data_IF_518109608662
#
_entry.id   IF_518109608662
#
_cell.length_a   1.000
_cell.length_b   1.000
_cell.length_c   1.000
_cell.angle_alpha   90.00
_cell.angle_beta   90.00
_cell.angle_gamma   90.00
#
_symmetry.space_group_name_H-M   'P 1'
#
loop_
_entity.id
_entity.type
_entity.pdbx_description
1 polymer ?
#
# COMPACT_ATOMS: atom_id res chain seq x y z
N UNK A 1 18.50 11.63 -1.67
CA UNK A 1 17.25 9.70 -0.96
C UNK A 1 17.53 9.53 0.90
N UNK A 2 16.87 9.92 1.42
CA UNK A 2 17.32 9.46 2.84
C UNK A 2 17.41 8.07 3.14
N UNK A 3 17.82 7.78 3.99
CA UNK A 3 17.79 6.07 4.66
C UNK A 3 17.73 5.99 6.00
N UNK A 4 16.60 5.45 6.27
CA UNK A 4 16.31 4.95 7.57
C UNK A 4 16.00 3.23 8.23
N UNK A 5 15.64 3.19 9.25
CA UNK A 5 15.23 1.88 10.16
C UNK A 5 14.95 1.86 11.09
N UNK A 6 14.79 3.52 11.29
CA UNK A 6 13.84 3.83 12.63
C UNK A 6 12.68 4.47 12.39
N UNK A 7 11.46 3.80 12.46
CA UNK A 7 10.32 4.43 12.64
C UNK A 7 9.86 5.63 13.08
N UNK A 8 10.99 6.45 14.32
CA UNK A 8 10.55 7.21 14.76
C UNK A 8 10.97 8.90 14.02
N UNK A 9 12.18 7.91 13.37
CA UNK A 9 12.38 9.07 12.05
C UNK A 9 11.18 9.40 11.39
N UNK A 10 11.02 8.60 10.54
CA UNK A 10 9.77 8.49 9.73
C UNK A 10 8.70 9.53 10.31
N UNK A 11 8.28 9.33 11.48
CA UNK A 11 7.46 10.18 12.31
C UNK A 11 7.72 12.04 12.32
N UNK A 12 9.17 12.14 12.82
CA UNK A 12 9.96 13.22 12.68
C UNK A 12 9.52 14.44 11.52
N UNK A 13 10.03 13.34 10.18
CA UNK A 13 10.01 14.03 8.75
C UNK A 13 8.13 14.13 8.61
N UNK A 14 7.33 12.83 8.59
CA UNK A 14 5.91 13.53 8.68
C UNK A 14 5.25 14.86 9.79
N UNK A 15 6.28 14.95 10.29
CA UNK A 15 5.58 15.50 11.48
C UNK A 15 6.16 17.43 10.93
N UNK A 16 7.49 17.64 10.17
CA UNK A 16 7.91 18.28 9.40
C UNK A 16 7.25 19.10 8.09
N UNK A 17 6.72 18.18 7.39
CA UNK A 17 5.83 18.21 6.68
C UNK A 17 4.72 19.88 6.99
N UNK A 18 4.76 20.71 5.68
CA UNK A 18 3.78 21.63 5.66
C UNK A 18 2.51 21.47 6.74
N UNK A 19 2.65 22.48 7.30
CA UNK A 19 1.05 22.29 8.35
C UNK A 19 -0.17 23.17 7.69
N UNK A 20 -0.16 23.24 6.45
CA UNK A 20 -1.45 23.64 5.37
C UNK A 20 -1.91 22.23 4.88
N UNK A 21 -3.19 21.85 4.84
CA UNK A 21 -4.13 20.60 4.02
C UNK A 21 -3.74 19.54 4.68
N UNK A 22 -4.55 18.42 3.93
CA UNK A 22 -4.48 16.68 4.29
C UNK A 22 -2.60 16.90 3.81
N UNK A 23 -2.50 16.00 4.51
CA UNK A 23 -1.32 15.26 4.27
C UNK A 23 -1.34 13.87 3.41
N UNK A 24 -0.81 13.36 2.39
CA UNK A 24 -0.89 11.87 1.81
C UNK A 24 0.46 11.50 2.14
N UNK A 25 0.75 10.44 2.71
CA UNK A 25 2.13 9.72 3.22
C UNK A 25 1.95 8.23 2.01
N UNK A 26 2.65 8.17 1.27
CA UNK A 26 2.80 6.66 0.71
C UNK A 26 4.02 5.78 1.25
N UNK A 27 3.48 4.68 1.41
CA UNK A 27 4.12 3.69 2.30
C UNK A 27 3.95 2.39 1.03
N UNK A 28 5.37 2.67 0.46
CA UNK A 28 4.95 1.51 -1.10
C UNK A 28 6.51 0.33 -0.52
N UNK A 29 6.35 -1.09 -1.10
CA UNK A 29 7.35 -1.81 -1.29
C UNK A 29 6.65 -3.18 -1.34
N UNK A 30 7.40 -4.70 -1.90
CA UNK A 30 7.31 -6.10 -2.27
C UNK A 30 6.00 -6.08 -1.41
N UNK A 31 5.29 -7.12 -1.90
CA UNK A 31 4.57 -8.10 -1.25
C UNK A 31 5.08 -9.00 0.10
N UNK A 32 5.01 -8.29 1.32
CA UNK A 32 5.79 -9.16 2.32
C UNK A 32 6.64 -8.50 3.01
N UNK A 33 6.99 -7.18 2.72
CA UNK A 33 7.86 -6.20 2.63
C UNK A 33 7.77 -5.58 4.33
N UNK A 34 6.16 -5.82 5.02
CA UNK A 34 6.00 -5.43 6.34
C UNK A 34 5.45 -3.69 6.00
N UNK A 35 5.41 -3.36 4.68
CA UNK A 35 4.55 -2.19 4.68
C UNK A 35 2.98 -2.01 5.77
N UNK A 36 2.75 -2.84 5.59
CA UNK A 36 0.87 -2.75 5.95
C UNK A 36 1.17 -1.89 7.44
N UNK A 37 2.03 -3.10 8.40
CA UNK A 37 2.80 -3.40 9.82
C UNK A 37 3.16 -1.53 9.67
N UNK A 38 3.94 -1.26 9.32
CA UNK A 38 4.72 -0.12 9.42
C UNK A 38 3.48 1.14 9.34
N UNK A 39 2.80 0.74 8.30
CA UNK A 39 1.85 1.76 8.02
C UNK A 39 0.65 1.98 9.19
N UNK A 40 0.19 0.81 10.02
CA UNK A 40 -0.11 0.76 11.16
C UNK A 40 0.56 1.34 12.42
N UNK A 41 1.91 0.92 12.41
CA UNK A 41 2.14 1.71 13.49
C UNK A 41 3.00 2.92 13.58
N UNK A 42 2.76 3.60 12.13
CA UNK A 42 2.81 4.89 11.93
C UNK A 42 1.55 5.40 12.35
N UNK A 43 -0.07 5.35 11.98
CA UNK A 43 -1.08 5.63 12.31
C UNK A 43 -1.05 5.78 13.05
N UNK A 44 -1.01 4.76 14.32
CA UNK A 44 -1.01 4.38 15.68
C UNK A 44 -0.46 5.67 16.60
N UNK A 45 1.12 5.33 16.39
CA UNK A 45 1.85 6.16 16.58
C UNK A 45 1.44 7.93 16.65
N UNK A 46 0.75 8.51 15.55
CA UNK A 46 0.61 9.82 15.11
C UNK A 46 -1.15 10.08 16.08
N UNK A 47 -1.98 9.20 16.07
CA UNK A 47 -2.73 9.29 16.93
C UNK A 47 -2.85 9.20 18.41
N UNK A 48 -1.64 8.63 18.73
CA UNK A 48 -1.84 8.52 20.21
C UNK A 48 -0.94 9.63 20.55
N UNK A 49 -0.25 10.40 19.98
CA UNK A 49 0.05 11.84 20.05
C UNK A 49 -0.75 12.69 19.73
N UNK A 50 -1.56 12.59 19.32
CA UNK A 50 -3.21 13.52 18.56
C UNK A 50 -4.37 12.39 18.56
N UNK A 51 -5.36 12.23 18.99
CA UNK A 51 -6.29 11.19 18.34
C UNK A 51 -6.57 11.34 17.15
N UNK A 52 -7.03 10.70 16.44
CA UNK A 52 -7.74 10.77 14.79
C UNK A 52 -7.28 11.65 13.80
N UNK A 53 -6.02 12.16 14.58
CA UNK A 53 -5.15 12.86 13.07
C UNK A 53 -4.58 12.16 11.97
N UNK A 54 -4.64 10.63 12.34
CA UNK A 54 -4.07 9.87 10.80
C UNK A 54 -5.07 8.78 10.79
N UNK A 55 -5.12 8.49 9.61
CA UNK A 55 -6.23 7.11 9.40
C UNK A 55 -5.15 6.31 7.95
N UNK A 56 -5.49 4.98 7.60
CA UNK A 56 -5.29 4.45 6.34
C UNK A 56 -5.84 4.21 5.27
N UNK A 57 -5.38 4.58 3.99
CA UNK A 57 -6.48 3.94 2.83
C UNK A 57 -4.95 2.76 2.19
N UNK A 58 -5.67 1.86 1.99
CA UNK A 58 -5.28 0.55 1.62
C UNK A 58 -5.21 1.05 -0.01
N UNK A 59 -4.11 0.33 -0.84
CA UNK A 59 -4.54 0.12 -2.26
C UNK A 59 -5.17 -0.69 -2.50
N UNK A 60 -5.50 -1.99 -1.46
CA UNK A 60 -6.13 -3.38 -2.04
C UNK A 60 -7.02 -3.32 -1.84
N UNK A 61 -7.86 -2.39 -1.52
CA UNK A 61 -9.30 -2.08 -1.76
C UNK A 61 -9.60 -1.43 -2.97
N UNK A 62 -8.91 -1.27 -3.84
CA UNK A 62 -8.78 -1.11 -4.98
C UNK A 62 -8.85 -2.62 -6.31
N UNK A 63 -8.45 -3.93 -5.46
CA UNK A 63 -8.85 -4.76 -6.19
C UNK A 63 -10.26 -4.63 -7.18
N UNK A 64 -10.21 -5.05 -8.45
CA UNK A 64 -11.24 -5.74 -9.35
C UNK A 64 -11.60 -7.36 -8.83
N UNK A 65 -13.19 -7.46 -8.67
CA UNK A 65 -13.48 -8.62 -8.02
C UNK A 65 -13.00 -9.74 -9.03
N UNK A 66 -13.56 -10.90 -8.24
CA UNK A 66 -12.78 -11.97 -8.76
C UNK A 66 -13.61 -12.47 -10.26
N UNK A 67 -15.44 -11.70 -10.03
CA UNK A 67 -16.28 -12.34 -11.20
C UNK A 67 -15.31 -11.49 -12.61
N UNK A 68 -14.98 -10.05 -12.07
CA UNK A 68 -15.00 -9.70 -13.34
C UNK A 68 -13.72 -9.89 -13.62
N UNK A 69 -12.15 -10.60 -12.98
CA UNK A 69 -10.94 -10.95 -13.16
C UNK A 69 -11.21 -12.43 -14.12
N UNK A 70 -12.33 -13.42 -13.29
CA UNK A 70 -12.72 -14.54 -14.27
C UNK A 70 -13.18 -13.93 -16.13
N UNK A 71 -13.91 -13.25 -15.81
CA UNK A 71 -14.32 -12.74 -17.21
C UNK A 71 -13.21 -12.34 -18.10
N UNK A 72 -12.35 -11.63 -17.36
CA UNK A 72 -11.11 -11.08 -18.57
C UNK A 72 -10.22 -12.20 -18.61
N UNK A 73 -10.17 -13.73 -17.94
CA UNK A 73 -8.99 -14.74 -18.33
C UNK A 73 -8.01 -14.43 -17.35
N UNK A 74 -8.17 -13.44 -16.94
CA UNK A 74 -6.58 -13.34 -16.14
C UNK A 74 -7.06 -13.47 -14.21
N UNK A 75 -7.81 -14.60 -14.11
CA UNK A 75 -8.28 -14.55 -12.30
C UNK A 75 -7.07 -15.10 -11.48
N UNK A 76 -6.46 -16.29 -11.97
CA UNK A 76 -4.73 -16.14 -11.86
C UNK A 76 -3.95 -15.55 -11.61
N UNK A 77 -3.99 -14.34 -12.51
CA UNK A 77 -3.09 -12.80 -11.71
C UNK A 77 -3.43 -11.94 -10.67
N UNK A 78 -4.22 -12.31 -10.26
CA UNK A 78 -4.89 -11.28 -9.24
C UNK A 78 -3.68 -11.10 -8.21
N UNK A 79 -3.94 -9.64 -7.54
CA UNK A 79 -2.57 -9.16 -7.05
C UNK A 79 -1.46 -8.22 -8.02
N UNK A 80 -1.33 -8.61 -9.38
CA UNK A 80 -0.77 -7.86 -10.40
C UNK A 80 -1.06 -6.69 -10.44
N UNK A 81 -0.38 -5.69 -11.24
CA UNK A 81 -0.26 -4.04 -11.45
C UNK A 81 -2.04 -3.95 -12.10
N UNK A 82 -2.29 -4.69 -12.92
CA UNK A 82 -3.04 -4.68 -14.24
C UNK A 82 -4.38 -5.02 -13.45
N UNK A 83 -4.54 -5.73 -11.95
CA UNK A 83 -6.21 -6.32 -11.93
C UNK A 83 -6.71 -5.45 -10.47
N UNK A 84 -6.06 -3.84 -10.83
CA UNK A 84 -6.71 -2.73 -9.63
C UNK A 84 -7.23 -1.62 -10.61
N UNK A 85 -8.29 -1.01 -10.06
CA UNK A 85 -8.82 -0.06 -10.17
C UNK A 85 -8.01 1.21 -9.99
N UNK A 86 -6.46 1.55 -10.78
CA UNK A 86 -5.68 2.17 -10.68
C UNK A 86 -6.53 3.57 -10.60
N UNK A 87 -7.53 4.62 -11.59
CA UNK A 87 -7.96 5.47 -11.95
C UNK A 87 -9.13 5.63 -10.51
N UNK A 88 -9.90 4.71 -10.47
CA UNK A 88 -11.10 5.10 -9.01
C UNK A 88 -10.11 5.33 -7.61
N UNK A 89 -8.93 4.60 -7.86
CA UNK A 89 -7.86 4.60 -6.33
C UNK A 89 -6.84 6.30 -6.75
N UNK A 90 -7.49 6.93 -7.70
CA UNK A 90 -6.07 8.47 -8.26
C UNK A 90 -7.63 9.06 -8.03
N UNK A 91 -9.32 8.86 -8.13
CA UNK A 91 -10.36 9.77 -8.00
C UNK A 91 -10.40 9.53 -6.32
N UNK A 92 -10.10 8.62 -5.72
CA UNK A 92 -10.44 8.59 -4.14
C UNK A 92 -9.31 9.60 -3.57
N UNK A 93 -8.40 9.49 -4.07
CA UNK A 93 -7.07 10.27 -3.32
C UNK A 93 -7.37 12.08 -3.73
N UNK A 94 -7.93 12.37 -4.90
CA UNK A 94 -8.13 13.51 -5.32
C UNK A 94 -9.48 14.15 -4.63
N UNK A 95 -10.89 12.98 -4.08
CA UNK A 95 -11.68 13.23 -2.96
C UNK A 95 -11.29 13.84 -1.36
N UNK A 96 -10.15 13.04 -0.99
CA UNK A 96 -9.09 13.12 -0.02
C UNK A 96 -8.48 14.13 0.30
N UNK A 97 -7.94 14.61 -0.78
CA UNK A 97 -6.75 15.77 -1.10
C UNK A 97 -7.84 16.92 -1.35
N UNK A 98 -8.98 16.98 -1.71
CA UNK A 98 -9.81 18.68 -1.59
C UNK A 98 -10.72 18.57 -0.38
N UNK A 99 -10.66 17.75 0.73
CA UNK A 99 -11.77 18.13 1.66
C UNK A 99 -12.52 18.92 1.88
N UNK A 100 -13.52 18.88 0.68
CA UNK A 100 -14.74 19.26 0.56
C UNK A 100 -16.04 18.86 1.05
N UNK A 101 -16.13 17.47 1.78
CA UNK A 101 -16.83 16.29 2.60
C UNK A 101 -16.80 16.10 3.40
N UNK A 102 -17.74 15.95 4.31
CA UNK A 102 -17.28 16.33 6.00
C UNK A 102 -16.51 14.28 5.87
N UNK A 103 -16.97 13.42 5.27
CA UNK A 103 -16.69 11.87 5.27
C UNK A 103 -16.16 11.74 3.96
N UNK A 104 -15.50 10.79 3.65
CA UNK A 104 -15.13 10.61 2.44
C UNK A 104 -15.08 8.66 3.23
N UNK A 105 -15.76 7.57 2.51
CA UNK A 105 -15.71 6.39 2.45
C UNK A 105 -15.07 5.55 2.00
N UNK A 106 -13.96 4.42 2.43
CA UNK A 106 -13.09 4.46 1.36
C UNK A 106 -13.67 3.01 1.29
N UNK A 107 -12.58 2.07 0.44
CA UNK A 107 -13.12 0.70 -0.02
C UNK A 107 -11.75 0.03 1.09
N UNK A 108 -12.01 -1.15 1.37
CA UNK A 108 -10.81 -2.24 2.42
C UNK A 108 -10.92 -3.47 1.83
N UNK A 109 -9.92 -4.32 1.52
CA UNK A 109 -10.05 -5.58 1.03
C UNK A 109 -10.44 -6.49 2.33
N UNK A 110 -11.03 -7.23 2.64
CA UNK A 110 -11.46 -8.63 3.46
C UNK A 110 -10.84 -9.54 2.49
N UNK A 111 -9.57 -9.94 3.47
CA UNK A 111 -8.66 -11.14 2.93
C UNK A 111 -9.80 -12.58 3.46
N UNK A 112 -10.59 -12.26 4.17
CA UNK A 112 -11.26 -13.66 4.79
C UNK A 112 -12.37 -14.52 4.01
N UNK A 113 -12.23 -13.40 2.65
CA UNK A 113 -13.54 -13.71 1.58
C UNK A 113 -12.93 -13.34 0.27
N UNK A 114 -12.11 -12.66 -0.19
CA UNK A 114 -10.91 -12.58 -1.07
C UNK A 114 -11.94 -11.58 -1.68
N UNK A 115 -12.50 -10.35 -1.07
CA UNK A 115 -13.13 -9.04 -1.92
C UNK A 115 -12.74 -7.97 -1.17
N UNK A 116 -12.80 -7.05 -2.21
CA UNK A 116 -13.04 -5.74 -2.39
C UNK A 116 -14.16 -4.93 -1.23
N UNK A 117 -14.63 -4.83 -0.26
CA UNK A 117 -15.75 -4.28 0.35
C UNK A 117 -15.70 -2.45 0.12
N UNK A 118 -16.80 -2.43 -0.87
CA UNK A 118 -17.01 -0.49 -0.60
C UNK A 118 -17.33 -0.02 0.83
N UNK A 119 -17.62 1.07 1.02
CA UNK A 119 -18.15 1.55 2.40
C UNK A 119 -17.37 0.91 3.61
N UNK A 120 -16.29 0.64 3.92
CA UNK A 120 -15.71 0.30 5.14
C UNK A 120 -14.98 0.98 5.48
N UNK A 121 -14.43 1.63 5.29
CA UNK A 121 -13.64 2.58 6.13
C UNK A 121 -13.54 4.11 5.67
N UNK A 122 -14.30 5.00 7.18
CA UNK A 122 -14.97 6.22 6.73
C UNK A 122 -13.64 7.65 7.86
N UNK A 123 -13.37 8.09 6.48
CA UNK A 123 -12.18 9.21 7.10
C UNK A 123 -12.96 10.33 6.74
N UNK A 124 -13.09 11.09 7.96
CA UNK A 124 -13.50 12.42 8.56
C UNK A 124 -12.78 13.35 7.69
N UNK A 125 -12.98 14.88 7.33
CA UNK A 125 -12.08 15.88 7.02
C UNK A 125 -11.67 16.44 8.21
N UNK A 126 -11.42 15.99 9.21
CA UNK A 126 -10.95 16.39 10.53
C UNK A 126 -9.45 15.70 10.47
N UNK A 127 -9.11 14.34 9.50
CA UNK A 127 -8.04 13.69 9.42
C UNK A 127 -6.83 14.67 8.91
N UNK A 128 -5.84 14.65 9.07
CA UNK A 128 -4.74 15.79 8.73
C UNK A 128 -3.34 14.63 8.19
N UNK A 129 -3.66 13.48 8.56
CA UNK A 129 -2.60 12.39 7.75
C UNK A 129 -3.09 10.86 6.97
N UNK A 130 -3.14 10.91 5.90
CA UNK A 130 -3.26 9.64 5.02
C UNK A 130 -2.33 8.94 4.99
N UNK A 131 -2.16 7.88 5.48
CA UNK A 131 -1.41 6.81 5.18
C UNK A 131 -1.47 6.38 4.03
N UNK A 132 -1.36 5.76 3.06
CA UNK A 132 -1.62 5.13 1.58
C UNK A 132 -0.86 4.53 1.76
N UNK A 133 -1.37 2.99 1.57
CA UNK A 133 0.06 1.66 1.71
C UNK A 133 -0.41 0.60 0.26
N UNK A 134 0.61 0.57 -0.34
CA UNK A 134 0.61 -0.77 -1.28
C UNK A 134 1.72 -0.50 -2.16
N UNK A 135 1.55 -1.94 -2.91
CA UNK A 135 2.50 -2.22 -3.73
C UNK A 135 3.42 -1.32 -4.79
N UNK A 136 2.31 -0.76 -5.52
CA UNK A 136 2.32 -0.16 -6.72
C UNK A 136 2.77 1.42 -6.04
N UNK A 137 2.32 1.75 -5.14
CA UNK A 137 2.24 2.97 -5.03
C UNK A 137 3.17 3.98 -6.01
N UNK A 138 4.77 3.96 -6.03
CA UNK A 138 5.62 4.20 -6.76
C UNK A 138 6.14 3.90 -8.19
N UNK A 139 5.04 3.07 -8.71
CA UNK A 139 5.38 2.92 -10.15
C UNK A 139 5.47 3.55 -11.24
N UNK A 140 6.22 3.93 -11.84
CA UNK A 140 6.55 5.28 -12.66
C UNK A 140 5.79 4.90 -14.19
N UNK A 141 5.09 3.90 -14.08
CA UNK A 141 4.47 3.82 -15.41
C UNK A 141 2.87 3.77 -15.19
N UNK A 142 2.11 4.21 -16.75
CA UNK A 142 0.65 4.83 -16.68
C UNK A 142 0.16 3.31 -16.30
N UNK A 143 -1.32 3.67 -15.74
CA UNK A 143 -1.88 4.72 -14.73
C UNK A 143 -1.01 4.72 -13.60
N UNK A 144 -0.31 4.09 -13.07
CA UNK A 144 0.18 4.00 -11.35
C UNK A 144 1.13 5.41 -11.90
N UNK A 145 1.77 5.81 -12.56
CA UNK A 145 2.88 7.29 -12.09
C UNK A 145 1.95 8.28 -12.18
N UNK A 146 0.11 7.93 -12.71
CA UNK A 146 -0.47 9.86 -12.11
C UNK A 146 -0.72 9.89 -10.66
N UNK A 147 -0.51 8.93 -9.52
CA UNK A 147 -0.43 8.73 -8.26
C UNK A 147 0.48 9.86 -7.62
N UNK A 148 1.75 9.43 -8.35
CA UNK A 148 2.74 10.50 -7.51
C UNK A 148 2.66 12.48 -7.33
N UNK A 149 1.46 12.40 -8.03
CA UNK A 149 0.95 13.92 -7.97
C UNK A 149 0.52 14.14 -6.91
N UNK A 150 -0.67 13.15 -5.90
CA UNK A 150 -0.97 13.27 -4.62
C UNK A 150 -0.11 13.17 -3.19
N UNK A 151 1.35 12.60 -3.51
CA UNK A 151 2.10 12.00 -2.49
C UNK A 151 2.44 13.46 -1.61
N UNK A 152 2.38 14.28 -0.80
CA UNK A 152 3.78 14.72 -0.05
C UNK A 152 4.58 14.48 0.42
N UNK A 153 4.57 12.93 0.08
CA UNK A 153 5.84 12.08 0.73
C UNK A 153 6.12 10.66 0.72
N UNK A 154 6.86 9.95 0.06
CA UNK A 154 6.82 8.66 0.30
C UNK A 154 7.89 8.06 0.66
N UNK A 155 7.72 6.51 1.13
CA UNK A 155 8.50 5.73 2.04
C UNK A 155 8.38 4.44 1.02
N UNK A 156 10.04 3.94 0.35
CA UNK A 156 9.87 2.44 0.03
C UNK A 156 10.39 1.42 0.89
N UNK A 157 9.45 0.73 1.61
CA UNK A 157 10.26 -0.34 2.68
C UNK A 157 11.09 -1.21 1.62
N UNK A 158 12.08 -0.91 2.10
CA UNK A 158 13.28 -2.36 1.45
C UNK A 158 13.43 -3.53 1.88
N UNK A 159 13.11 -4.50 1.89
CA UNK A 159 13.82 -5.91 2.19
C UNK A 159 14.75 -6.77 1.69
N UNK A 160 15.63 -7.64 2.19
CA UNK A 160 16.38 -8.18 1.15
C UNK A 160 15.32 -9.40 0.34
N UNK A 161 15.73 -9.82 -0.24
CA UNK A 161 14.96 -10.86 -1.25
C UNK A 161 14.76 -12.24 -0.29
N UNK A 162 15.73 -12.38 -0.06
CA UNK A 162 16.10 -13.45 0.89
C UNK A 162 14.98 -13.58 2.09
N UNK A 163 14.79 -12.58 2.93
CA UNK A 163 13.32 -12.38 3.82
C UNK A 163 11.88 -12.76 3.28
N UNK A 164 12.16 -11.68 1.86
CA UNK A 164 10.52 -11.38 1.62
C UNK A 164 10.15 -13.11 0.74
N UNK A 165 11.03 -13.65 0.55
CA UNK A 165 10.98 -15.14 -0.42
C UNK A 165 10.07 -15.57 1.36
N UNK A 166 11.31 -16.20 2.33
CA UNK A 166 10.98 -16.71 3.17
C UNK A 166 9.52 -16.44 4.07
N UNK A 167 9.33 -14.67 3.96
CA UNK A 167 7.96 -14.26 4.81
C UNK A 167 7.04 -15.13 3.73
N UNK A 168 6.71 -14.74 2.46
CA UNK A 168 6.35 -14.97 1.60
C UNK A 168 5.74 -16.74 1.89
N UNK A 169 6.63 -17.39 1.35
CA UNK A 169 6.51 -19.27 1.66
C UNK A 169 5.51 -19.15 3.06
N UNK A 170 6.33 -18.30 3.77
CA UNK A 170 5.26 -18.99 5.22
C UNK A 170 3.78 -18.15 5.54
N UNK A 171 3.69 -17.23 4.62
CA UNK A 171 2.15 -16.71 4.54
C UNK A 171 1.52 -18.33 3.93
N UNK A 172 1.89 -18.60 2.66
CA UNK A 172 1.35 -19.54 1.99
C UNK A 172 1.07 -20.29 2.89
N UNK A 173 1.90 -21.15 3.67
CA UNK A 173 1.57 -22.10 4.43
C UNK A 173 0.27 -21.81 5.36
N UNK A 174 0.35 -20.96 5.91
CA UNK A 174 -0.83 -20.27 6.58
C UNK A 174 -2.22 -20.51 6.07
N UNK A 175 -1.59 -20.17 4.72
CA UNK A 175 -3.23 -20.27 3.78
C UNK A 175 -3.79 -21.54 3.50
N UNK A 176 -2.91 -22.55 4.08
CA UNK A 176 -2.89 -24.18 3.49
C UNK A 176 -2.48 -24.42 2.35
N UNK A 177 -1.86 -23.74 1.68
CA UNK A 177 -1.33 -24.17 0.21
C UNK A 177 -0.16 -25.10 0.68
N UNK A 178 -0.48 -26.14 -0.52
CA UNK A 178 0.86 -27.50 -0.76
C UNK A 178 2.39 -26.77 -0.89
N UNK A 179 3.02 -27.73 -1.06
CA UNK A 179 4.43 -26.90 -1.35
C UNK A 179 4.26 -26.98 -3.29
N UNK A 180 3.56 -27.66 -3.62
CA UNK A 180 3.94 -27.10 -5.52
C UNK A 180 2.94 -25.88 -5.74
N UNK A 181 1.91 -26.01 -4.88
CA UNK A 181 0.82 -24.29 -4.99
C UNK A 181 2.14 -23.31 -3.96
N UNK A 182 2.83 -23.05 -3.04
CA UNK A 182 3.46 -22.82 -2.94
C UNK A 182 4.91 -22.03 -3.73
N UNK A 183 5.25 -23.05 -4.40
CA UNK A 183 6.37 -22.50 -5.38
C UNK A 183 5.42 -21.70 -6.57
N UNK A 184 4.68 -22.31 -6.84
CA UNK A 184 3.73 -22.00 -8.15
C UNK A 184 3.36 -20.13 -7.32
N UNK A 185 3.03 -19.93 -6.16
CA UNK A 185 2.91 -18.83 -6.44
C UNK A 185 3.69 -17.53 -5.94
N UNK A 186 4.59 -17.99 -5.90
CA UNK A 186 6.17 -17.49 -5.51
C UNK A 186 6.64 -17.31 -6.66
N UNK A 187 7.08 -18.20 -7.23
CA UNK A 187 7.75 -18.58 -8.86
C UNK A 187 6.80 -17.18 -9.79
N UNK A 188 5.68 -17.77 -10.20
CA UNK A 188 4.47 -16.96 -11.32
C UNK A 188 3.98 -15.55 -10.31
N UNK A 189 3.58 -14.93 -9.27
CA UNK A 189 3.22 -13.93 -8.92
C UNK A 189 3.99 -13.47 -8.00
N UNK A 190 4.68 -13.99 -6.71
CA UNK A 190 5.03 -12.99 -5.76
C UNK A 190 6.27 -12.26 -6.16
N UNK A 191 7.72 -13.01 -6.25
CA UNK A 191 8.66 -12.76 -7.01
C UNK A 191 8.71 -11.98 -7.86
N UNK A 192 8.17 -12.07 -9.25
CA UNK A 192 7.80 -11.78 -10.51
C UNK A 192 7.16 -10.37 -10.18
N UNK A 193 6.34 -10.12 -9.12
CA UNK A 193 5.91 -8.41 -9.13
C UNK A 193 6.63 -8.32 -8.08
N UNK A 194 7.63 -8.89 -7.19
CA UNK A 194 8.44 -7.77 -6.51
C UNK A 194 9.84 -7.40 -6.92
N UNK A 195 9.94 -8.56 -8.10
CA UNK A 195 11.38 -7.61 -9.25
C UNK A 195 10.57 -6.65 -10.39
N UNK A 196 9.63 -6.75 -10.60
CA UNK A 196 8.92 -5.60 -11.17
C UNK A 196 8.64 -3.87 -10.24
N UNK A 197 8.37 -4.36 -9.11
CA UNK A 197 8.22 -3.18 -8.07
C UNK A 197 9.94 -2.76 -7.97
N UNK A 198 10.52 -3.54 -7.90
CA UNK A 198 12.38 -2.68 -7.86
C UNK A 198 12.65 -1.87 -8.66
N UNK A 199 12.09 -2.90 -10.39
CA UNK A 199 12.39 -2.15 -11.32
C UNK A 199 12.14 -0.89 -11.72
N UNK A 200 10.61 -0.71 -11.54
CA UNK A 200 9.84 -0.05 -12.12
C UNK A 200 9.16 1.22 -11.27
N UNK A 201 10.02 1.14 -9.86
CA UNK A 201 9.58 2.07 -8.71
C UNK A 201 10.07 3.29 -9.19
N UNK A 202 9.56 4.99 -8.84
CA UNK A 202 10.52 6.22 -9.03
C UNK A 202 11.24 6.23 -7.98
N UNK A 203 12.29 6.72 -8.02
CA UNK A 203 13.14 7.12 -6.49
C UNK A 203 12.09 7.42 -5.25
N UNK A 204 11.88 7.08 -4.11
CA UNK A 204 11.11 7.83 -3.03
C UNK A 204 12.11 9.01 -2.15
N UNK A 205 11.43 9.46 -1.59
CA UNK A 205 11.85 10.64 -0.84
C UNK A 205 12.48 10.19 0.26
N UNK A 206 11.95 8.74 0.74
CA UNK A 206 12.88 7.75 2.46
C UNK A 206 12.78 6.40 1.39
N UNK A 207 14.11 5.61 2.16
CA UNK A 207 13.84 4.29 2.08
C UNK A 207 14.10 3.96 3.36
N UNK A 208 12.94 2.99 3.54
CA UNK A 208 12.89 2.71 4.78
C UNK A 208 13.90 0.91 4.92
N UNK A 209 14.84 1.14 5.84
CA UNK A 209 15.53 -0.66 5.13
C UNK A 209 15.20 -1.39 6.77
N UNK A 210 14.35 -2.72 6.34
CA UNK A 210 14.21 -3.72 7.38
C UNK A 210 15.25 -5.03 6.87
N UNK A 211 15.94 -5.10 7.88
CA UNK A 211 17.44 -6.20 8.09
C UNK A 211 16.63 -7.24 9.09
N UNK A 212 15.54 -7.48 9.26
CA UNK A 212 15.31 -8.76 10.14
C UNK A 212 13.47 -9.11 9.48
#
# INVERSE_FOLDING_TARGET
MQKTSELDDLIKVIQELPASGRKIIAVAGAPASGKSTIAETLCDKMNEMKPECANILPMDGFHYDDVLLKARGIHSLKGAPHTFDVLGFAHMLKRLVARNEDEVVTPVFDRSIEIARAGSNPISKDVKYIIVEGNYLLINQHPWSELKAYFDLSIFVDVPVAILEERLRQRWVEHGLDEKGIARKLQEVDLPNGAFIAANSSTPDITFEMNS
#
